data_IF_651413074161
#
_entry.id   IF_651413074161
#
_cell.length_a   1.000
_cell.length_b   1.000
_cell.length_c   1.000
_cell.angle_alpha   90.00
_cell.angle_beta   90.00
_cell.angle_gamma   90.00
#
_symmetry.space_group_name_H-M   'P 1'
#
loop_
_entity.id
_entity.type
_entity.pdbx_description
1 polymer ?
#
# COMPACT_ATOMS: atom_id res chain seq x y z
N UNK A 1 22.11 -22.45 -4.09
CA UNK A 1 20.87 -23.07 -4.58
C UNK A 1 19.72 -22.69 -4.14
N UNK A 2 19.16 -22.84 -2.65
CA UNK A 2 18.10 -22.22 -1.99
C UNK A 2 17.66 -20.44 -2.21
N UNK A 3 19.13 -19.96 -2.08
CA UNK A 3 19.03 -18.58 -2.30
C UNK A 3 18.46 -17.72 -3.61
N UNK A 4 19.14 -18.73 -4.69
CA UNK A 4 18.27 -18.14 -6.14
C UNK A 4 17.18 -18.21 -6.20
N UNK A 5 16.54 -19.24 -6.01
CA UNK A 5 14.99 -20.04 -6.04
C UNK A 5 14.30 -18.94 -5.44
N UNK A 6 14.36 -18.82 -4.42
CA UNK A 6 13.61 -17.57 -3.22
C UNK A 6 13.59 -15.61 -4.33
N UNK A 7 15.00 -15.75 -4.32
CA UNK A 7 15.10 -13.82 -4.97
C UNK A 7 14.45 -14.42 -6.30
N UNK A 8 14.33 -15.62 -6.80
CA UNK A 8 13.52 -15.58 -8.40
C UNK A 8 11.74 -15.39 -8.03
N UNK A 9 11.80 -16.36 -6.77
CA UNK A 9 10.00 -15.92 -6.28
C UNK A 9 9.76 -14.49 -6.23
N UNK A 10 10.85 -14.13 -5.25
CA UNK A 10 10.32 -12.69 -4.60
C UNK A 10 10.31 -11.83 -5.94
N UNK A 11 10.98 -11.52 -7.11
CA UNK A 11 10.92 -10.92 -8.20
C UNK A 11 9.90 -11.45 -8.82
N UNK A 12 9.48 -12.55 -9.52
CA UNK A 12 8.34 -12.80 -9.48
C UNK A 12 6.70 -12.05 -8.87
N UNK A 13 6.84 -12.61 -7.64
CA UNK A 13 5.97 -11.50 -6.78
C UNK A 13 6.00 -10.31 -7.17
N UNK A 14 7.46 -9.65 -6.73
CA UNK A 14 7.06 -7.84 -7.42
C UNK A 14 6.23 -7.62 -8.57
N UNK A 15 6.81 -8.25 -9.89
CA UNK A 15 6.39 -8.23 -10.65
C UNK A 15 5.02 -8.12 -11.33
N UNK A 16 4.01 -8.78 -9.93
CA UNK A 16 2.84 -9.12 -10.28
C UNK A 16 1.86 -7.83 -10.27
N UNK A 17 2.47 -7.22 -9.05
CA UNK A 17 2.12 -5.99 -8.88
C UNK A 17 2.58 -4.77 -8.18
N UNK A 18 3.65 -4.78 -6.84
CA UNK A 18 4.25 -4.24 -6.77
C UNK A 18 4.95 -2.89 -7.74
N UNK A 19 5.76 -3.72 -8.89
CA UNK A 19 6.43 -3.17 -10.32
C UNK A 19 5.85 -2.18 -10.66
N UNK A 20 4.51 -2.81 -10.98
CA UNK A 20 3.82 -1.17 -11.46
C UNK A 20 3.29 0.02 -10.52
N UNK A 21 3.47 -0.20 -8.91
CA UNK A 21 3.34 0.53 -8.30
C UNK A 21 4.82 1.63 -8.20
N UNK A 22 5.71 0.47 -8.32
CA UNK A 22 7.18 1.59 -7.85
C UNK A 22 7.72 1.69 -9.49
N UNK A 23 7.21 1.64 -10.51
CA UNK A 23 7.46 2.62 -11.34
C UNK A 23 7.02 4.01 -11.53
N UNK A 24 6.45 4.71 -10.57
CA UNK A 24 5.51 5.71 -10.37
C UNK A 24 5.52 6.17 -8.70
N UNK A 25 5.63 5.71 -8.36
CA UNK A 25 5.54 6.02 -6.76
C UNK A 25 6.62 5.61 -6.24
N UNK A 26 7.73 5.02 -6.90
CA UNK A 26 9.09 4.58 -5.85
C UNK A 26 9.38 5.84 -5.61
N UNK A 27 10.13 5.52 -3.96
CA UNK A 27 10.63 6.63 -3.22
C UNK A 27 11.75 6.50 -2.54
N UNK A 28 13.03 6.81 -3.24
CA UNK A 28 14.81 6.38 -3.12
C UNK A 28 15.36 6.94 -1.67
N UNK A 29 14.05 7.97 -0.74
CA UNK A 29 14.38 8.81 0.24
C UNK A 29 14.06 8.23 1.49
N UNK A 30 14.49 8.39 2.72
CA UNK A 30 14.15 7.85 4.15
C UNK A 30 12.85 8.32 4.74
N UNK A 31 12.42 7.50 5.32
CA UNK A 31 10.94 7.39 5.38
C UNK A 31 11.39 8.72 7.05
N UNK A 32 10.68 9.97 7.03
CA UNK A 32 10.13 10.97 7.90
C UNK A 32 10.32 10.39 9.32
N UNK A 33 11.52 10.72 10.83
CA UNK A 33 11.10 10.36 12.03
C UNK A 33 9.93 10.28 12.65
N UNK A 34 9.05 11.87 12.23
CA UNK A 34 7.92 11.77 12.58
C UNK A 34 6.82 10.58 12.27
N UNK A 35 6.91 10.28 11.73
CA UNK A 35 5.92 9.35 10.47
C UNK A 35 4.87 8.41 11.77
N UNK A 36 4.15 7.94 11.53
CA UNK A 36 3.18 7.61 12.39
C UNK A 36 3.23 5.73 11.73
N UNK A 37 3.97 4.78 12.24
CA UNK A 37 4.41 3.51 12.20
C UNK A 37 2.89 2.70 12.30
N UNK A 38 2.81 1.71 11.31
CA UNK A 38 1.72 0.61 11.35
C UNK A 38 2.70 -0.47 10.81
N UNK A 39 2.97 -1.21 11.76
CA UNK A 39 3.74 -2.83 11.03
C UNK A 39 2.65 -3.65 10.91
N UNK A 40 3.27 -5.19 10.02
CA UNK A 40 2.20 -6.52 9.96
C UNK A 40 0.88 -6.41 9.64
N UNK A 41 0.70 -4.96 8.55
CA UNK A 41 -0.45 -4.80 7.67
C UNK A 41 -0.49 -5.77 6.77
N UNK A 42 -1.88 -6.18 6.46
CA UNK A 42 -2.24 -6.36 5.33
C UNK A 42 -2.77 -5.64 3.84
N UNK A 43 -2.12 -5.74 2.77
CA UNK A 43 -2.60 -5.51 1.39
C UNK A 43 -3.26 -6.02 0.03
N UNK A 44 -3.89 -5.52 -0.79
CA UNK A 44 -3.79 -5.87 -2.63
C UNK A 44 -3.79 -4.85 -3.06
N UNK A 45 -2.66 -5.38 -4.07
CA UNK A 45 -2.99 -4.62 -5.37
C UNK A 45 -3.55 -4.71 -6.59
N UNK A 46 -4.38 -3.96 -6.94
CA UNK A 46 -6.04 -3.95 -8.07
C UNK A 46 -6.86 -4.40 -7.27
N UNK A 47 -8.26 -4.60 -7.70
CA UNK A 47 -9.49 -4.89 -7.51
C UNK A 47 -10.25 -6.45 -7.99
N UNK A 48 -9.06 -7.37 -8.98
CA UNK A 48 -9.58 -8.14 -9.18
C UNK A 48 -9.74 -9.44 -8.32
N UNK A 49 -10.23 -10.53 -8.45
CA UNK A 49 -9.77 -12.18 -7.69
C UNK A 49 -8.38 -12.48 -7.67
N UNK A 50 -7.56 -11.99 -8.81
CA UNK A 50 -6.36 -13.23 -8.95
C UNK A 50 -4.95 -11.46 -8.85
N UNK A 51 -5.78 -10.28 -7.91
CA UNK A 51 -4.92 -9.51 -7.26
C UNK A 51 -3.92 -10.22 -6.33
N UNK A 52 -2.39 -9.57 -6.46
CA UNK A 52 -1.68 -10.07 -5.38
C UNK A 52 -1.98 -9.62 -4.01
N UNK A 53 -1.85 -10.26 -3.35
CA UNK A 53 -1.74 -10.08 -1.77
C UNK A 53 -0.88 -10.38 -0.93
N UNK A 54 -0.54 -9.38 -0.20
CA UNK A 54 -0.01 -9.22 0.88
C UNK A 54 -0.54 -9.25 2.44
N UNK A 55 -0.30 -10.56 2.77
CA UNK A 55 -0.72 -10.92 4.08
C UNK A 55 -0.02 -10.95 5.52
N UNK A 56 -0.37 -9.57 5.85
CA UNK A 56 0.29 -9.45 7.69
C UNK A 56 1.94 -9.27 7.14
N UNK A 57 2.51 -8.74 5.91
CA UNK A 57 3.71 -8.69 5.58
C UNK A 57 4.43 -7.10 4.90
N UNK A 58 3.34 -6.46 4.89
CA UNK A 58 3.77 -4.80 4.87
C UNK A 58 3.64 -4.00 6.00
N UNK A 59 4.58 -3.35 5.99
CA UNK A 59 4.76 -1.86 7.02
C UNK A 59 4.35 -0.90 6.45
N UNK A 60 3.44 -0.04 7.26
CA UNK A 60 3.37 1.29 6.46
C UNK A 60 3.71 2.63 7.14
N UNK A 61 3.45 3.89 6.94
CA UNK A 61 4.01 5.17 7.49
C UNK A 61 2.66 5.79 7.11
N UNK A 62 2.73 6.71 8.15
CA UNK A 62 2.15 7.76 7.62
C UNK A 62 2.78 9.30 8.05
N UNK A 63 2.31 10.60 7.28
CA UNK A 63 2.76 11.83 7.55
C UNK A 63 2.16 12.80 6.38
N UNK A 64 3.09 13.76 6.70
CA UNK A 64 2.28 15.01 6.19
C UNK A 64 2.31 14.93 4.99
N UNK A 65 3.11 14.33 4.18
CA UNK A 65 3.10 14.36 2.59
C UNK A 65 2.46 12.79 1.91
N UNK A 66 2.76 12.32 2.55
CA UNK A 66 1.89 10.67 2.30
C UNK A 66 1.68 9.69 3.17
N UNK A 67 1.71 8.46 2.34
CA UNK A 67 1.43 7.24 2.47
C UNK A 67 2.72 6.63 1.85
N UNK A 68 3.38 5.84 3.55
CA UNK A 68 4.65 5.26 2.54
C UNK A 68 4.51 3.21 3.24
N UNK A 69 4.71 3.07 2.18
CA UNK A 69 4.51 1.74 2.08
C UNK A 69 6.13 0.16 1.88
N UNK A 70 6.63 -0.55 2.47
CA UNK A 70 7.59 -1.09 2.67
C UNK A 70 6.87 -2.63 2.92
N UNK A 71 7.21 -3.93 2.23
CA UNK A 71 7.22 -4.85 2.31
C UNK A 71 8.22 -5.59 3.48
N UNK A 72 8.12 -6.34 4.87
CA UNK A 72 9.03 -6.68 5.73
C UNK A 72 10.29 -7.48 4.91
N UNK A 73 11.28 -7.81 5.51
CA UNK A 73 12.55 -7.87 5.25
C UNK A 73 12.57 -8.63 4.12
N UNK A 74 11.98 -10.05 4.44
CA UNK A 74 12.12 -11.32 3.30
C UNK A 74 11.69 -10.65 1.81
N UNK A 75 10.78 -9.94 1.82
CA UNK A 75 10.31 -9.22 0.51
C UNK A 75 10.92 -8.10 -0.25
N UNK A 76 12.22 -7.91 1.00
CA UNK A 76 12.55 -6.27 0.37
C UNK A 76 13.39 -6.39 -0.78
N UNK A 77 13.75 -7.34 -1.08
CA UNK A 77 14.48 -7.48 -2.64
C UNK A 77 13.03 -7.27 -3.64
N UNK A 78 13.80 -6.89 -4.99
CA UNK A 78 12.35 -6.02 -5.87
C UNK A 78 11.63 -5.32 -4.89
N UNK A 79 11.38 -4.79 -3.87
CA UNK A 79 10.34 -4.23 -3.35
C UNK A 79 10.49 -2.50 -2.81
N UNK A 80 11.14 -1.75 -3.50
CA UNK A 80 11.39 -0.51 -3.10
C UNK A 80 10.30 0.00 -2.66
N UNK A 81 10.47 1.32 -1.21
CA UNK A 81 9.52 1.82 -0.99
C UNK A 81 8.95 2.71 -1.43
N UNK A 82 7.48 2.66 -1.45
CA UNK A 82 6.61 3.39 -2.00
C UNK A 82 6.26 4.46 -1.32
N UNK A 83 5.90 5.82 -2.14
CA UNK A 83 5.24 7.15 -1.66
C UNK A 83 4.06 6.88 -2.71
N UNK A 84 3.15 7.21 -1.68
CA UNK A 84 2.12 7.31 -2.27
C UNK A 84 1.02 8.89 -1.46
N UNK A 85 1.85 10.12 -2.55
CA UNK A 85 1.18 11.08 -1.80
C UNK A 85 -0.52 11.11 -1.92
N UNK A 86 -0.87 12.15 -0.78
CA UNK A 86 -2.38 12.64 -0.58
C UNK A 86 -3.04 12.99 -2.06
N UNK A 87 -2.51 13.91 -2.53
CA UNK A 87 -2.59 14.34 -3.98
C UNK A 87 -3.23 13.31 -5.01
N UNK A 88 -2.35 11.93 -5.42
CA UNK A 88 -2.70 10.86 -5.54
C UNK A 88 -3.57 9.69 -5.45
N UNK A 89 -4.46 10.02 -4.80
CA UNK A 89 -5.82 9.65 -3.80
C UNK A 89 -6.73 9.88 -4.24
N UNK A 90 -7.71 9.54 -5.52
CA UNK A 90 -8.76 10.26 -6.19
C UNK A 90 -9.88 10.29 -5.49
N UNK A 91 -9.85 8.79 -4.71
CA UNK A 91 -11.48 8.18 -3.54
C UNK A 91 -10.79 7.30 -2.87
N UNK A 92 -11.42 7.34 -1.58
CA UNK A 92 -11.37 6.33 -0.81
C UNK A 92 -12.25 5.55 -0.77
N UNK A 93 -13.26 4.11 -1.01
CA UNK A 93 -14.38 3.50 -0.87
C UNK A 93 -13.40 2.47 0.56
N UNK A 94 -15.01 2.26 1.39
CA UNK A 94 -15.07 1.23 2.21
C UNK A 94 -15.68 -0.11 2.06
N UNK A 95 -15.28 -0.73 1.44
CA UNK A 95 -16.05 -2.23 0.85
C UNK A 95 -16.08 -3.23 2.08
N UNK A 96 -16.85 -3.99 2.09
CA UNK A 96 -17.60 -5.14 3.14
C UNK A 96 -18.13 -4.24 4.22
N UNK A 97 -18.50 -5.34 5.18
CA UNK A 97 -19.10 -5.31 6.07
C UNK A 97 -19.01 -5.58 7.53
N UNK A 98 -18.84 -5.01 8.74
CA UNK A 98 -18.32 -5.41 9.91
C UNK A 98 -17.11 -5.56 10.06
N UNK A 99 -16.20 -6.61 10.66
CA UNK A 99 -14.85 -7.09 11.09
C UNK A 99 -14.08 -6.92 9.64
N UNK A 100 -14.56 -7.27 8.79
CA UNK A 100 -14.20 -7.63 7.04
C UNK A 100 -13.60 -6.34 6.62
N UNK A 101 -14.44 -5.13 6.78
CA UNK A 101 -13.97 -4.09 6.14
C UNK A 101 -12.90 -3.59 5.60
N UNK A 102 -12.66 -3.43 4.13
CA UNK A 102 -11.50 -2.91 3.69
C UNK A 102 -11.40 -1.27 3.12
N UNK A 103 -10.37 -0.90 2.87
CA UNK A 103 -10.54 0.17 2.65
C UNK A 103 -9.72 0.32 1.29
N UNK A 104 -10.37 0.53 0.19
CA UNK A 104 -9.70 0.91 -1.74
C UNK A 104 -9.37 1.91 -1.71
N UNK A 105 -8.17 2.27 -1.81
CA UNK A 105 -7.88 3.44 -2.36
C UNK A 105 -7.89 3.09 -3.88
N UNK A 106 -8.54 4.45 -4.48
CA UNK A 106 -8.29 4.61 -5.96
C UNK A 106 -7.06 5.31 -6.29
N UNK A 107 -6.07 5.08 -6.99
CA UNK A 107 -5.04 6.30 -6.95
C UNK A 107 -4.97 6.67 -8.45
N UNK A 108 -4.72 8.06 -8.58
CA UNK A 108 -5.08 8.55 -10.03
C UNK A 108 -3.94 7.87 -11.13
N UNK A 109 -4.52 8.54 -12.39
CA UNK A 109 -3.75 8.07 -13.54
C UNK A 109 -2.87 6.18 -13.69
N UNK A 110 -4.16 5.32 -14.01
CA UNK A 110 -3.80 4.59 -14.23
C UNK A 110 -2.73 3.24 -13.35
N UNK A 111 -2.79 3.74 -12.47
CA UNK A 111 -2.33 2.79 -10.97
C UNK A 111 -3.45 2.11 -10.57
N UNK A 112 -3.03 1.02 -9.98
CA UNK A 112 -3.79 -0.02 -10.03
C UNK A 112 -4.01 -0.05 -8.70
N UNK A 113 -5.51 -0.05 -7.96
CA UNK A 113 -6.32 0.70 -6.79
C UNK A 113 -5.69 -0.09 -5.72
N UNK A 114 -5.46 0.19 -4.55
CA UNK A 114 -4.83 -0.53 -3.54
C UNK A 114 -6.11 -0.67 -2.20
N UNK A 115 -5.91 -1.68 -1.86
CA UNK A 115 -7.03 -2.69 -0.95
C UNK A 115 -6.15 -2.64 0.49
N UNK A 116 -6.35 -1.67 1.16
CA UNK A 116 -5.55 -1.21 2.54
C UNK A 116 -6.67 -2.09 3.98
N UNK A 117 -5.85 -3.07 4.81
CA UNK A 117 -6.88 -3.84 5.80
C UNK A 117 -6.43 -2.82 6.95
N UNK A 118 -7.14 -3.16 8.13
CA UNK A 118 -6.64 -3.07 9.72
C UNK A 118 -6.35 -1.28 10.02
N UNK A 119 -5.66 -1.25 10.73
CA UNK A 119 -5.24 -0.10 11.77
C UNK A 119 -4.55 1.25 10.63
N UNK A 120 -4.02 0.42 9.68
CA UNK A 120 -2.76 1.63 8.61
C UNK A 120 -4.16 2.22 7.48
N UNK A 121 -4.92 1.21 6.83
CA UNK A 121 -6.26 1.96 6.16
C UNK A 121 -6.71 2.49 6.90
N UNK A 122 -7.82 2.53 7.61
CA UNK A 122 -8.37 3.47 8.84
C UNK A 122 -7.59 4.98 8.97
N UNK A 123 -6.40 4.62 9.18
CA UNK A 123 -5.71 5.82 9.67
C UNK A 123 -5.28 6.45 8.49
N UNK A 124 -5.02 6.29 7.63
CA UNK A 124 -4.61 6.71 6.28
C UNK A 124 -5.66 7.50 5.35
N UNK A 125 -7.65 6.53 5.40
CA UNK A 125 -8.40 7.60 5.14
C UNK A 125 -9.06 8.49 5.88
N UNK A 126 -8.84 8.56 7.28
CA UNK A 126 -8.86 9.63 8.56
C UNK A 126 -8.17 10.69 8.31
N UNK A 127 -7.02 10.81 7.69
CA UNK A 127 -6.00 11.52 7.21
C UNK A 127 -5.74 12.24 5.87
N UNK A 128 -6.56 11.53 4.76
CA UNK A 128 -7.36 11.55 3.61
C UNK A 128 -8.35 12.64 3.93
N UNK A 129 -9.54 12.05 4.99
CA UNK A 129 -10.54 12.92 4.51
C UNK A 129 -10.21 14.29 5.56
N UNK A 130 -9.15 14.42 6.50
CA UNK A 130 -9.15 15.61 6.90
C UNK A 130 -8.73 16.77 6.05
N UNK A 131 -7.85 16.04 5.45
CA UNK A 131 -7.10 17.05 4.44
C UNK A 131 -7.71 17.81 3.09
N UNK A 132 -8.54 16.56 2.71
CA UNK A 132 -9.01 16.87 1.26
C UNK A 132 -10.43 17.35 1.75
N UNK A 133 -11.26 17.14 3.07
CA UNK A 133 -12.77 17.66 3.01
C UNK A 133 -13.50 16.64 2.36
N UNK A 134 -13.08 15.27 1.68
CA UNK A 134 -13.99 14.34 1.15
C UNK A 134 -14.11 13.26 2.11
N UNK A 135 -15.59 13.12 1.80
CA UNK A 135 -15.94 12.18 2.59
C UNK A 135 -15.76 10.56 1.77
N UNK A 136 -15.07 9.46 2.59
CA UNK A 136 -14.72 7.85 1.98
C UNK A 136 -16.49 7.99 1.55
N UNK A 137 -15.97 6.84 0.04
CA UNK A 137 -17.34 6.41 -0.53
C UNK A 137 -17.75 5.15 -0.17
N UNK A 138 -19.27 4.95 0.17
CA UNK A 138 -19.92 3.39 0.12
C UNK A 138 -19.11 2.68 -0.93
#
# INVERSE_FOLDING_TARGET
MVLGLWALVVVIIASQGWSRLAHRLRFDGEIPSGAARYGMQSMAIGGTWFAPRYRGCVNGWLDATGLYLRPGLIFRIAHPLLRIPWDQIDSIRLEGFGPFQRLRFRLAHDLPDLTIHGALGRAAADEWSVRTGRALTE
#
